data_IF_865033014022
#
_entry.id   IF_865033014022
#
_cell.length_a   1.000
_cell.length_b   1.000
_cell.length_c   1.000
_cell.angle_alpha   90.00
_cell.angle_beta   90.00
_cell.angle_gamma   90.00
#
_symmetry.space_group_name_H-M   'P 1'
#
loop_
_entity.id
_entity.type
_entity.pdbx_description
1 polymer ?
#
# COMPACT_ATOMS: atom_id res chain seq x y z
N UNK A 1 21.54 -7.29 14.98
CA UNK A 1 20.48 -6.30 16.09
C UNK A 1 21.38 -5.05 15.81
N UNK A 2 21.62 -4.58 14.11
CA UNK A 2 22.24 -3.26 14.54
C UNK A 2 21.29 -2.38 13.61
N UNK A 3 20.26 -2.59 13.38
CA UNK A 3 18.92 -1.85 12.06
C UNK A 3 18.34 -0.69 12.94
N UNK A 4 18.54 -0.65 14.64
CA UNK A 4 17.64 0.12 15.94
C UNK A 4 18.45 1.27 15.91
N UNK A 5 19.76 1.19 16.03
CA UNK A 5 20.32 2.67 16.30
C UNK A 5 20.71 3.40 14.93
N UNK A 6 21.04 3.14 13.90
CA UNK A 6 20.67 3.55 13.11
C UNK A 6 19.71 4.72 13.08
N UNK A 7 18.55 4.80 13.13
CA UNK A 7 17.61 5.49 13.08
C UNK A 7 17.82 6.71 13.97
N UNK A 8 18.61 6.38 15.38
CA UNK A 8 18.52 7.15 16.40
C UNK A 8 19.71 7.87 15.81
N UNK A 9 20.56 7.49 15.55
CA UNK A 9 22.03 8.13 15.17
C UNK A 9 21.76 9.22 13.91
N UNK A 10 21.07 9.04 12.55
CA UNK A 10 21.10 10.02 12.13
C UNK A 10 19.65 11.38 12.10
N UNK A 11 19.20 11.58 12.91
CA UNK A 11 18.12 12.38 13.75
C UNK A 11 19.57 13.28 14.79
N UNK A 12 20.35 12.35 15.31
CA UNK A 12 21.28 13.21 16.05
C UNK A 12 22.74 13.81 15.45
N UNK A 13 23.40 12.89 14.39
CA UNK A 13 24.37 13.56 13.51
C UNK A 13 24.24 14.83 12.35
N UNK A 14 22.57 14.71 12.02
CA UNK A 14 22.86 16.02 11.31
C UNK A 14 22.32 17.39 12.02
N UNK A 15 22.39 17.09 13.73
CA UNK A 15 22.22 18.51 14.37
C UNK A 15 23.45 18.89 15.11
N UNK A 16 24.93 18.33 14.65
CA UNK A 16 26.34 18.52 14.87
C UNK A 16 26.39 19.91 15.14
N UNK A 17 26.09 20.76 14.50
CA UNK A 17 25.94 22.36 15.07
C UNK A 17 25.88 22.48 16.41
N UNK A 18 26.47 22.30 17.47
CA UNK A 18 26.42 23.39 18.80
C UNK A 18 25.56 21.97 19.37
N UNK A 19 25.94 21.65 21.02
CA UNK A 19 25.48 20.95 22.06
C UNK A 19 24.59 21.27 22.47
N UNK A 20 23.30 21.58 21.87
CA UNK A 20 21.86 21.50 22.25
C UNK A 20 21.33 20.68 21.99
N UNK A 21 20.72 19.93 21.78
CA UNK A 21 19.90 18.75 21.32
C UNK A 21 18.51 19.88 21.18
N UNK A 22 17.94 19.67 19.54
CA UNK A 22 16.78 20.80 19.49
C UNK A 22 15.38 20.53 20.39
N UNK A 23 15.44 19.23 20.31
CA UNK A 23 14.34 19.01 21.23
C UNK A 23 14.68 19.65 23.45
N UNK A 24 15.53 20.02 23.30
CA UNK A 24 16.09 20.44 24.70
C UNK A 24 16.20 22.16 24.49
N UNK A 25 16.35 22.52 23.24
CA UNK A 25 15.87 23.76 22.41
C UNK A 25 14.99 24.63 22.36
N UNK A 26 13.99 23.22 21.97
CA UNK A 26 12.78 23.75 21.93
C UNK A 26 11.49 23.42 23.34
N UNK A 27 12.44 22.54 24.07
CA UNK A 27 11.60 22.52 25.40
C UNK A 27 11.76 23.38 26.22
N UNK A 28 12.88 24.22 26.23
CA UNK A 28 14.05 25.19 27.12
C UNK A 28 12.92 26.62 26.42
N UNK A 29 12.69 26.86 25.22
CA UNK A 29 12.10 28.12 24.71
C UNK A 29 10.63 28.42 24.41
N UNK A 30 10.04 26.84 23.97
CA UNK A 30 8.62 26.89 23.20
C UNK A 30 8.03 25.67 24.46
N UNK A 31 6.84 25.71 24.37
CA UNK A 31 6.08 24.92 25.16
C UNK A 31 6.60 23.31 24.73
N UNK A 32 6.36 22.30 25.63
CA UNK A 32 6.88 20.99 24.78
C UNK A 32 5.75 19.93 24.08
N UNK A 33 4.60 20.70 23.88
CA UNK A 33 3.49 20.67 22.99
C UNK A 33 3.95 20.99 21.36
N UNK A 34 5.08 21.98 21.19
CA UNK A 34 5.19 22.20 19.44
C UNK A 34 6.05 21.60 19.14
N UNK A 35 6.92 20.48 19.86
CA UNK A 35 8.04 19.58 19.33
C UNK A 35 7.40 18.53 18.79
N UNK A 36 6.30 18.01 19.76
CA UNK A 36 5.01 16.53 19.34
C UNK A 36 4.86 17.33 18.27
N UNK A 37 4.10 18.26 17.85
CA UNK A 37 3.40 18.74 16.82
C UNK A 37 4.34 19.19 15.48
N UNK A 38 5.68 19.49 15.83
CA UNK A 38 6.16 19.30 14.66
C UNK A 38 6.63 17.51 14.46
N UNK A 39 7.25 16.28 15.13
CA UNK A 39 7.75 15.53 14.57
C UNK A 39 6.02 14.98 14.16
N UNK A 40 4.80 15.16 14.55
CA UNK A 40 3.50 14.80 13.58
C UNK A 40 3.54 15.16 12.40
N UNK A 41 3.67 16.47 12.49
CA UNK A 41 3.64 17.37 11.54
C UNK A 41 4.29 16.60 10.18
N UNK A 42 5.55 15.81 10.44
CA UNK A 42 6.91 15.70 9.59
C UNK A 42 6.37 14.01 9.52
N UNK A 43 5.62 13.49 10.85
CA UNK A 43 5.10 11.76 10.24
C UNK A 43 4.02 12.08 8.75
N UNK A 44 3.24 13.28 9.18
CA UNK A 44 2.15 13.21 8.29
C UNK A 44 2.05 13.55 7.16
N UNK A 45 3.77 14.68 7.15
CA UNK A 45 4.29 14.90 5.48
C UNK A 45 4.93 13.89 5.01
N UNK A 46 5.34 12.62 5.46
CA UNK A 46 5.88 11.61 4.74
C UNK A 46 4.87 10.86 4.52
N UNK A 47 3.69 10.44 4.95
CA UNK A 47 2.45 9.68 4.69
C UNK A 47 2.03 10.40 3.37
N UNK A 48 1.65 11.96 3.38
CA UNK A 48 1.21 12.26 2.59
C UNK A 48 1.88 11.85 0.94
N UNK A 49 3.57 12.27 1.24
CA UNK A 49 4.76 11.44 0.00
C UNK A 49 4.73 10.44 -0.28
N UNK A 50 4.29 9.50 1.08
CA UNK A 50 3.90 7.95 0.80
C UNK A 50 2.63 7.66 -0.38
N UNK A 51 1.83 8.27 -0.20
CA UNK A 51 0.24 7.80 -0.86
C UNK A 51 0.25 8.78 -2.42
N UNK A 52 1.29 9.77 -1.96
CA UNK A 52 1.75 10.31 -3.97
C UNK A 52 1.93 9.04 -4.13
N UNK A 53 3.42 8.74 -4.06
CA UNK A 53 3.86 7.83 -4.82
C UNK A 53 3.26 6.53 -4.77
N UNK A 54 2.27 5.74 -4.30
CA UNK A 54 1.33 5.19 -4.44
C UNK A 54 0.32 5.68 -5.64
N UNK A 55 0.05 6.49 -5.56
CA UNK A 55 -1.14 6.90 -6.48
C UNK A 55 -0.38 6.94 -7.70
N UNK A 56 1.19 7.46 -7.78
CA UNK A 56 1.73 7.35 -9.10
C UNK A 56 2.06 6.29 -9.42
N UNK A 57 2.13 5.18 -8.70
CA UNK A 57 2.72 3.68 -9.13
C UNK A 57 1.33 3.25 -9.91
N UNK A 58 0.30 3.46 -8.91
CA UNK A 58 -1.10 2.72 -9.92
C UNK A 58 -1.38 3.59 -10.43
N UNK A 59 -1.07 4.67 -11.29
CA UNK A 59 -1.53 5.38 -12.24
C UNK A 59 -1.30 4.60 -13.37
N UNK A 60 0.40 4.31 -13.38
CA UNK A 60 1.40 4.14 -14.05
C UNK A 60 0.97 2.64 -14.37
N UNK A 61 0.85 1.13 -13.71
CA UNK A 61 0.05 0.36 -13.64
C UNK A 61 -1.24 0.55 -14.11
N UNK A 62 -2.38 1.14 -14.23
CA UNK A 62 -3.42 1.60 -14.88
C UNK A 62 -3.27 1.82 -16.55
N UNK A 63 -2.23 2.75 -17.01
CA UNK A 63 -1.67 3.59 -18.15
C UNK A 63 -0.49 1.81 -18.76
N UNK A 64 -0.25 1.65 -18.24
CA UNK A 64 0.48 0.75 -18.67
C UNK A 64 0.10 -0.61 -18.92
N UNK A 65 -1.67 -1.42 -18.51
CA UNK A 65 -2.11 -2.43 -18.06
C UNK A 65 -1.60 -2.87 -17.02
N UNK A 66 -0.79 -2.47 -16.38
CA UNK A 66 0.21 -3.60 -15.35
C UNK A 66 -0.56 -4.29 -14.18
N UNK A 67 -0.74 -5.33 -13.59
CA UNK A 67 -1.62 -5.93 -12.73
C UNK A 67 -0.57 -6.20 -11.36
N UNK A 68 -1.11 -4.86 -10.75
CA UNK A 68 -0.43 -5.15 -9.30
C UNK A 68 -0.85 -6.24 -8.59
N UNK A 69 0.04 -6.93 -7.44
CA UNK A 69 -0.20 -8.02 -6.51
C UNK A 69 -1.55 -8.42 -6.06
N UNK A 70 -1.69 -7.04 -5.15
CA UNK A 70 -3.02 -7.20 -4.87
C UNK A 70 -4.44 -7.30 -5.36
N UNK A 71 -4.35 -6.88 -6.57
CA UNK A 71 -5.26 -7.37 -7.58
C UNK A 71 -5.65 -8.88 -8.34
N UNK A 72 -4.27 -9.44 -8.18
CA UNK A 72 -4.14 -10.91 -8.66
C UNK A 72 -4.66 -11.90 -7.72
N UNK A 73 -6.63 -11.65 -7.51
CA UNK A 73 -7.38 -12.32 -6.90
C UNK A 73 -7.26 -13.67 -7.62
N UNK A 74 -7.15 -14.83 -7.30
CA UNK A 74 -7.23 -15.89 -7.52
C UNK A 74 -8.93 -16.03 -7.92
N UNK A 75 -8.90 -16.04 -9.31
CA UNK A 75 -10.32 -16.27 -9.40
C UNK A 75 -10.45 -18.38 -10.22
N UNK A 76 -11.80 -18.70 -10.14
CA UNK A 76 -12.15 -19.50 -10.86
C UNK A 76 -11.26 -19.87 -12.40
N UNK A 77 -10.64 -20.89 -12.86
CA UNK A 77 -10.05 -21.02 -14.15
C UNK A 77 -10.62 -20.28 -15.38
N UNK A 78 -11.89 -20.86 -15.60
CA UNK A 78 -12.68 -20.70 -16.22
C UNK A 78 -13.40 -19.00 -16.27
N UNK A 79 -13.28 -18.39 -14.96
CA UNK A 79 -13.52 -16.87 -15.09
C UNK A 79 -11.84 -15.82 -15.44
N UNK A 80 -10.98 -16.91 -14.90
CA UNK A 80 -9.61 -15.99 -14.80
C UNK A 80 -8.93 -15.26 -16.12
N UNK A 81 -9.41 -15.90 -17.31
CA UNK A 81 -9.23 -15.19 -18.48
C UNK A 81 -9.80 -14.25 -19.23
N UNK A 82 -11.42 -14.47 -18.84
CA UNK A 82 -12.73 -13.80 -19.19
C UNK A 82 -12.50 -12.21 -18.88
N UNK A 83 -13.28 -11.81 -20.64
CA UNK A 83 -13.44 -10.44 -20.23
C UNK A 83 -13.53 -9.82 -19.35
N UNK A 84 -14.73 -10.56 -18.63
CA UNK A 84 -15.06 -10.09 -17.01
C UNK A 84 -13.92 -9.86 -15.85
N UNK A 85 -13.17 -11.12 -15.64
CA UNK A 85 -12.31 -10.58 -14.51
C UNK A 85 -11.58 -9.83 -15.05
N UNK A 86 -11.04 -9.25 -16.28
CA UNK A 86 -10.24 -7.93 -16.57
C UNK A 86 -10.80 -6.96 -16.41
N UNK A 87 -12.55 -6.95 -16.48
CA UNK A 87 -12.94 -5.78 -15.99
C UNK A 87 -12.95 -5.55 -14.62
N UNK A 88 -13.31 -6.72 -14.32
CA UNK A 88 -13.37 -6.36 -12.28
C UNK A 88 -11.91 -6.14 -11.67
N UNK A 89 -10.68 -6.35 -12.35
CA UNK A 89 -9.47 -6.18 -11.42
C UNK A 89 -8.96 -4.82 -11.93
N UNK A 90 -9.58 -3.99 -13.15
CA UNK A 90 -9.34 -2.56 -13.53
C UNK A 90 -10.52 -1.59 -12.70
N UNK A 91 -11.86 -2.06 -12.12
CA UNK A 91 -12.56 -1.71 -11.61
C UNK A 91 -11.80 -1.68 -9.58
N UNK A 92 -11.14 -2.74 -9.44
CA UNK A 92 -10.98 -2.09 -8.37
C UNK A 92 -9.58 -1.74 -8.05
N UNK A 93 -8.59 -1.92 -9.15
CA UNK A 93 -7.38 -0.54 -9.58
C UNK A 93 -8.11 0.82 -9.32
N UNK A 94 -9.38 1.06 -9.96
CA UNK A 94 -9.90 2.39 -10.14
C UNK A 94 -11.00 2.57 -8.55
N UNK A 95 -11.21 1.83 -7.89
CA UNK A 95 -11.53 1.92 -6.45
C UNK A 95 -9.87 2.35 -5.71
N UNK A 96 -9.39 1.76 -5.67
CA UNK A 96 -8.02 1.65 -5.02
C UNK A 96 -7.64 3.51 -5.18
N UNK A 97 -7.27 3.64 -6.24
CA UNK A 97 -7.02 5.24 -6.98
C UNK A 97 -8.21 6.24 -6.17
N UNK A 98 -8.80 6.33 -6.29
CA UNK A 98 -10.25 6.89 -5.58
C UNK A 98 -9.84 6.83 -4.41
N UNK A 99 -10.08 6.04 -3.47
CA UNK A 99 -9.85 5.44 -1.91
C UNK A 99 -8.44 6.29 -1.84
N UNK A 100 -7.36 6.24 -2.51
CA UNK A 100 -5.72 6.79 -2.39
C UNK A 100 -5.93 8.50 -2.33
N UNK A 101 -6.56 9.07 -3.33
CA UNK A 101 -7.05 10.56 -3.34
C UNK A 101 -7.77 11.16 -2.30
N UNK A 102 -8.68 10.35 -1.67
CA UNK A 102 -9.62 10.96 -0.48
C UNK A 102 -8.86 10.67 0.38
N UNK A 103 -8.45 9.66 0.80
CA UNK A 103 -7.01 9.75 2.32
C UNK A 103 -5.98 10.93 2.23
N UNK A 104 -5.45 10.91 0.95
CA UNK A 104 -4.91 12.22 0.42
C UNK A 104 -4.94 13.91 0.63
N UNK A 105 -6.11 13.61 0.66
CA UNK A 105 -6.82 14.83 0.58
C UNK A 105 -6.99 15.10 2.34
N UNK A 106 -7.68 14.16 2.71
CA UNK A 106 -8.04 13.91 4.38
C UNK A 106 -6.38 14.51 4.89
N UNK A 107 -5.18 14.08 4.61
CA UNK A 107 -3.91 14.32 5.17
C UNK A 107 -3.61 15.59 5.03
N UNK A 108 -3.73 16.28 3.49
CA UNK A 108 -3.62 17.51 3.30
C UNK A 108 -4.31 18.44 4.30
N UNK A 109 -5.25 18.05 4.66
CA UNK A 109 -6.68 19.14 5.53
C UNK A 109 -5.60 19.15 6.90
N UNK A 110 -5.63 17.56 7.66
CA UNK A 110 -4.97 17.24 8.73
C UNK A 110 -3.56 18.16 9.08
N UNK A 111 -2.96 18.25 7.95
CA UNK A 111 -1.33 18.29 7.39
C UNK A 111 -1.71 20.14 7.61
N UNK A 112 -2.38 20.96 7.39
CA UNK A 112 -2.22 22.15 7.10
C UNK A 112 -2.71 22.72 8.43
N UNK A 113 -3.76 22.35 9.16
CA UNK A 113 -4.39 22.41 10.75
C UNK A 113 -2.82 22.55 11.58
N UNK A 114 -1.94 20.98 11.46
CA UNK A 114 -1.23 21.68 12.49
C UNK A 114 -0.09 22.58 12.10
N UNK A 115 0.36 22.68 10.74
CA UNK A 115 0.78 23.45 9.72
C UNK A 115 0.80 25.17 10.70
N UNK A 116 -0.39 25.30 10.65
CA UNK A 116 -1.06 26.79 11.04
C UNK A 116 -0.90 26.69 12.40
N UNK A 117 -0.70 25.82 13.15
CA UNK A 117 -0.34 25.45 14.52
C UNK A 117 0.83 26.03 15.14
N UNK A 118 1.67 25.40 14.11
CA UNK A 118 3.01 25.33 14.45
C UNK A 118 3.84 26.98 14.00
N UNK A 119 3.38 27.54 13.18
CA UNK A 119 3.64 28.87 12.26
C UNK A 119 3.29 29.87 13.74
N UNK A 120 1.89 29.80 14.22
CA UNK A 120 1.53 30.50 15.19
C UNK A 120 2.49 30.41 16.43
N UNK A 121 2.82 29.39 17.02
CA UNK A 121 3.58 29.06 18.11
C UNK A 121 4.63 29.38 18.37
N UNK A 122 5.66 29.67 16.88
CA UNK A 122 6.59 29.47 16.94
C UNK A 122 7.47 31.07 16.10
N UNK A 123 8.34 31.93 16.48
CA UNK A 123 8.79 32.61 15.68
C UNK A 123 8.97 32.50 14.30
N UNK A 124 9.06 33.18 13.02
CA UNK A 124 9.66 33.53 11.77
C UNK A 124 11.03 32.57 11.88
N UNK A 125 11.88 33.16 12.17
CA UNK A 125 13.52 32.10 12.34
C UNK A 125 13.46 30.70 12.76
N UNK A 126 12.68 30.56 13.48
CA UNK A 126 12.70 28.85 14.05
C UNK A 126 11.86 27.95 13.14
N UNK A 127 10.57 28.67 12.97
CA UNK A 127 9.85 28.43 11.58
C UNK A 127 10.39 28.02 10.43
N UNK A 128 11.51 28.93 10.26
CA UNK A 128 12.30 28.67 8.67
C UNK A 128 13.21 27.60 9.17
N UNK A 129 13.31 27.67 10.05
CA UNK A 129 14.73 26.38 10.53
C UNK A 129 13.77 24.56 10.06
N UNK A 130 12.83 25.04 11.40
CA UNK A 130 11.65 23.95 11.29
C UNK A 130 11.38 23.54 9.56
N UNK A 131 11.45 24.01 8.84
CA UNK A 131 10.71 24.16 7.52
C UNK A 131 12.34 23.41 6.21
N UNK A 132 13.36 23.80 7.14
CA UNK A 132 14.76 22.99 6.02
C UNK A 132 14.51 21.59 6.67
N UNK A 133 14.53 21.38 7.69
CA UNK A 133 14.68 19.79 8.38
C UNK A 133 13.61 19.23 8.45
N UNK A 134 12.33 19.48 8.21
CA UNK A 134 11.05 18.78 7.36
C UNK A 134 11.45 18.77 6.10
N UNK A 135 11.85 19.27 5.32
CA UNK A 135 12.29 19.19 3.49
C UNK A 135 13.80 18.08 3.66
N UNK A 136 14.55 18.42 4.34
CA UNK A 136 15.14 17.70 4.21
C UNK A 136 15.17 15.99 4.54
N UNK A 137 14.49 15.82 5.70
CA UNK A 137 13.46 14.51 6.07
C UNK A 137 13.01 14.03 4.99
N UNK A 138 12.26 14.95 4.24
CA UNK A 138 11.24 14.51 3.16
C UNK A 138 11.43 13.88 2.14
N UNK A 139 12.84 14.70 1.54
CA UNK A 139 13.12 14.84 0.52
C UNK A 139 14.30 13.28 0.70
N UNK A 140 14.78 12.90 1.25
CA UNK A 140 15.70 11.78 2.09
C UNK A 140 15.08 10.44 1.60
N UNK A 141 13.73 10.53 2.38
CA UNK A 141 12.65 9.21 2.28
C UNK A 141 12.23 9.43 0.45
N UNK A 142 11.60 10.57 0.50
CA UNK A 142 11.05 10.33 -1.43
C UNK A 142 12.18 9.74 -2.13
N UNK A 143 13.45 10.12 -2.10
CA UNK A 143 14.41 9.75 -3.05
C UNK A 143 14.40 8.15 -2.68
N UNK A 144 14.37 7.51 -1.96
CA UNK A 144 14.13 5.89 -1.71
C UNK A 144 12.98 5.24 -2.09
N UNK A 145 12.22 5.98 -2.06
CA UNK A 145 10.75 6.04 -2.42
C UNK A 145 10.52 6.19 -3.42
N UNK A 146 10.97 6.78 -4.49
CA UNK A 146 11.05 6.98 -5.98
C UNK A 146 12.21 5.59 -6.40
N UNK A 147 12.98 5.31 -5.68
CA UNK A 147 14.04 4.21 -6.63
C UNK A 147 13.10 2.70 -5.90
N UNK A 148 12.09 2.74 -4.60
CA UNK A 148 12.13 1.73 -4.58
C UNK A 148 10.34 1.46 -5.87
N UNK A 149 9.57 2.38 -6.03
CA UNK A 149 8.98 2.19 -7.17
C UNK A 149 9.41 1.98 -8.25
N UNK A 150 10.18 2.48 -8.85
CA UNK A 150 10.78 2.18 -9.84
C UNK A 150 11.20 0.56 -10.22
N UNK A 151 11.99 0.09 -8.86
CA UNK A 151 12.14 -1.49 -8.76
C UNK A 151 11.36 -1.79 -8.97
N UNK A 152 9.73 -1.86 -8.18
CA UNK A 152 8.37 -2.54 -8.29
C UNK A 152 8.09 -2.41 -9.84
N UNK A 153 7.92 -1.00 -10.76
CA UNK A 153 7.96 -1.13 -12.03
C UNK A 153 8.26 -2.33 -12.54
N UNK A 154 9.72 -2.26 -12.64
CA UNK A 154 10.69 -2.84 -13.56
C UNK A 154 10.17 -4.09 -12.94
N UNK A 155 10.16 -4.78 -11.64
CA UNK A 155 9.45 -6.31 -11.50
C UNK A 155 8.38 -6.38 -12.28
N UNK A 156 7.50 -5.85 -12.20
CA UNK A 156 5.63 -6.04 -12.54
C UNK A 156 5.94 -5.98 -14.69
N UNK A 157 6.63 -5.04 -14.85
CA UNK A 157 6.93 -5.08 -16.37
C UNK A 157 7.76 -7.02 -16.79
N UNK A 158 8.57 -7.02 -15.72
CA UNK A 158 9.27 -8.70 -16.15
C UNK A 158 8.08 -9.84 -15.74
N UNK A 159 7.41 -9.25 -14.83
CA UNK A 159 6.23 -10.56 -14.53
C UNK A 159 5.45 -10.59 -15.79
N UNK A 160 4.65 -9.65 -15.98
CA UNK A 160 4.21 -9.61 -17.46
C UNK A 160 4.69 -10.09 -18.66
N UNK A 161 5.90 -10.16 -18.72
CA UNK A 161 6.91 -10.87 -20.10
C UNK A 161 6.61 -12.58 -19.94
N UNK A 162 6.37 -12.38 -18.88
CA UNK A 162 6.70 -14.21 -18.49
C UNK A 162 5.40 -15.00 -18.28
N UNK A 163 4.33 -14.27 -18.84
CA UNK A 163 2.50 -15.14 -18.98
C UNK A 163 2.37 -15.76 -19.82
N UNK A 164 3.76 -16.20 -21.24
CA UNK A 164 3.86 -17.34 -21.49
C UNK A 164 4.83 -18.60 -21.18
N UNK A 165 5.10 -18.41 -19.89
CA UNK A 165 5.81 -20.25 -19.37
C UNK A 165 4.46 -20.55 -18.27
N UNK A 166 4.11 -21.60 -19.22
CA UNK A 166 3.30 -22.53 -18.57
C UNK A 166 3.98 -22.41 -17.00
N UNK A 167 3.06 -22.45 -15.56
CA UNK A 167 3.85 -22.35 -14.49
C UNK A 167 3.76 -23.93 -14.22
N UNK A 168 4.95 -24.46 -14.33
CA UNK A 168 5.32 -25.86 -13.78
C UNK A 168 4.46 -26.34 -12.79
N UNK A 169 3.77 -27.44 -12.68
CA UNK A 169 3.10 -27.87 -11.46
C UNK A 169 3.43 -28.30 -10.38
N UNK A 170 4.43 -28.14 -10.31
CA UNK A 170 5.73 -28.42 -9.02
C UNK A 170 6.00 -27.34 -8.11
N UNK A 171 5.71 -26.12 -8.81
CA UNK A 171 6.06 -24.97 -8.27
C UNK A 171 4.94 -24.69 -6.57
N UNK A 172 3.75 -25.46 -7.16
CA UNK A 172 2.39 -24.92 -6.41
C UNK A 172 2.54 -26.43 -5.46
N UNK A 173 3.14 -27.73 -5.29
CA UNK A 173 3.66 -28.18 -4.21
C UNK A 173 4.67 -27.96 -3.19
N UNK A 174 5.10 -26.62 -3.23
CA UNK A 174 6.06 -26.63 -2.26
C UNK A 174 5.22 -25.67 -1.43
N UNK A 175 4.38 -25.22 -1.20
CA UNK A 175 3.07 -25.18 0.06
C UNK A 175 2.30 -25.60 0.37
N UNK A 176 2.18 -26.71 0.16
CA UNK A 176 1.38 -27.92 0.67
C UNK A 176 2.35 -28.47 2.35
N UNK A 177 1.87 -28.16 3.04
CA UNK A 177 2.79 -28.57 4.32
C UNK A 177 2.16 -29.85 4.76
N UNK A 178 2.49 -31.09 4.36
CA UNK A 178 1.92 -32.31 5.26
C UNK A 178 2.23 -32.18 6.55
N UNK A 179 1.24 -31.57 7.37
CA UNK A 179 1.56 -32.21 8.99
C UNK A 179 0.82 -33.38 9.59
N UNK A 180 0.87 -34.18 8.42
CA UNK A 180 0.34 -35.83 8.99
C UNK A 180 1.99 -36.44 8.96
N UNK A 181 2.68 -37.18 9.49
CA UNK A 181 3.60 -38.09 10.01
C UNK A 181 3.72 -39.31 8.91
N UNK A 182 2.23 -39.37 7.78
CA UNK A 182 2.37 -40.53 6.60
C UNK A 182 2.71 -39.46 5.25
N UNK A 183 3.76 -39.96 4.71
CA UNK A 183 4.06 -39.70 3.25
C UNK A 183 3.00 -40.14 2.34
N UNK A 184 2.26 -38.95 1.53
CA UNK A 184 1.12 -39.22 0.55
C UNK A 184 1.67 -39.52 -0.60
N UNK A 185 0.72 -40.22 -1.37
CA UNK A 185 0.71 -41.11 -2.40
C UNK A 185 0.85 -39.70 -3.54
N UNK A 186 1.43 -40.10 -4.42
CA UNK A 186 1.09 -39.43 -6.13
C UNK A 186 -0.39 -38.62 -6.27
N UNK A 187 -1.07 -40.22 -6.10
CA UNK A 187 -2.53 -39.30 -6.44
C UNK A 187 -3.39 -38.54 -4.77
N UNK A 188 -2.67 -39.22 -3.74
CA UNK A 188 -3.47 -38.01 -2.87
C UNK A 188 -2.42 -36.66 -3.09
N UNK A 189 -1.09 -37.01 -3.24
CA UNK A 189 -1.14 -35.30 -4.01
C UNK A 189 -1.73 -34.82 -4.25
N UNK A 190 -1.81 -34.95 -5.34
CA UNK A 190 -2.96 -34.92 -6.98
C UNK A 190 -4.32 -34.34 -6.16
N UNK A 191 -4.77 -35.21 -5.55
CA UNK A 191 -6.07 -34.76 -5.08
C UNK A 191 -6.04 -33.87 -4.07
N UNK A 192 -4.81 -33.36 -2.95
CA UNK A 192 -4.68 -32.52 -2.12
C UNK A 192 -4.34 -31.25 -2.82
N UNK A 193 -3.73 -31.42 -3.98
CA UNK A 193 -3.27 -30.02 -5.58
C UNK A 193 -4.92 -29.88 -5.68
N UNK A 194 -5.84 -30.56 -6.64
CA UNK A 194 -7.16 -30.15 -7.34
C UNK A 194 -7.71 -30.43 -6.60
N UNK A 195 -7.76 -30.76 -4.87
CA UNK A 195 -8.93 -30.45 -3.59
C UNK A 195 -9.09 -28.73 -3.36
N UNK A 196 -7.84 -28.29 -3.22
CA UNK A 196 -8.10 -26.98 -3.30
C UNK A 196 -8.64 -26.22 -4.99
N UNK A 197 -8.88 -26.66 -5.54
CA UNK A 197 -9.33 -26.17 -6.46
C UNK A 197 -10.81 -26.73 -6.57
N UNK A 198 -11.15 -28.03 -5.96
CA UNK A 198 -12.31 -28.56 -5.86
C UNK A 198 -13.03 -27.93 -4.52
N UNK A 199 -12.59 -27.00 -3.82
CA UNK A 199 -13.83 -25.91 -3.17
C UNK A 199 -14.24 -25.51 -3.90
N UNK A 200 -15.18 -25.77 -4.98
CA UNK A 200 -16.03 -25.51 -6.20
C UNK A 200 -16.51 -24.15 -5.46
N UNK A 201 -16.96 -23.14 -6.29
CA UNK A 201 -17.77 -22.54 -6.73
C UNK A 201 -18.73 -23.33 -7.35
N UNK A 202 -20.53 -23.43 -7.04
CA UNK A 202 -21.15 -24.19 -7.70
C UNK A 202 -21.04 -23.65 -8.72
N UNK A 203 -21.72 -25.31 -9.79
CA UNK A 203 -21.53 -25.34 -11.47
C UNK A 203 -21.90 -23.84 -11.87
N UNK A 204 -22.91 -23.41 -11.30
CA UNK A 204 -23.87 -22.23 -12.02
C UNK A 204 -23.59 -21.37 -11.22
N UNK A 205 -22.48 -21.08 -10.84
CA UNK A 205 -21.87 -19.66 -10.24
C UNK A 205 -21.89 -18.35 -11.40
N UNK A 206 -22.85 -17.87 -11.14
CA UNK A 206 -23.34 -16.69 -12.12
C UNK A 206 -22.06 -15.71 -12.12
N UNK A 207 -21.63 -15.85 -13.22
CA UNK A 207 -20.12 -14.91 -13.28
C UNK A 207 -20.26 -13.96 -12.40
N UNK A 208 -21.71 -13.13 -12.80
CA UNK A 208 -21.98 -11.74 -12.30
C UNK A 208 -22.21 -11.13 -11.18
N UNK A 209 -22.80 -12.58 -10.12
CA UNK A 209 -22.61 -12.49 -8.66
C UNK A 209 -21.29 -12.86 -8.12
N UNK A 210 -20.39 -13.62 -8.72
CA UNK A 210 -18.89 -13.86 -8.66
C UNK A 210 -17.99 -12.33 -8.41
N UNK A 211 -18.00 -11.67 -9.34
CA UNK A 211 -17.21 -10.67 -9.49
C UNK A 211 -17.94 -9.40 -8.72
N UNK A 212 -19.61 -9.19 -8.54
CA UNK A 212 -20.25 -8.09 -7.54
C UNK A 212 -19.62 -8.95 -6.10
N UNK A 213 -19.79 -9.90 -5.68
CA UNK A 213 -19.38 -9.89 -4.17
C UNK A 213 -18.05 -9.83 -4.24
N UNK A 214 -16.30 -9.87 -5.28
CA UNK A 214 -15.49 -10.01 -5.26
C UNK A 214 -15.73 -7.82 -4.86
N UNK A 215 -15.93 -6.88 -5.51
CA UNK A 215 -16.45 -5.82 -5.56
C UNK A 215 -16.40 -5.41 -4.26
N UNK A 216 -18.06 -5.67 -4.10
CA UNK A 216 -18.60 -5.42 -2.66
C UNK A 216 -17.56 -5.86 -1.52
N UNK A 217 -17.08 -7.11 -1.39
CA UNK A 217 -16.01 -7.38 -0.22
C UNK A 217 -14.85 -6.22 -0.52
N UNK A 218 -14.37 -5.80 -1.68
CA UNK A 218 -13.16 -4.98 -1.25
C UNK A 218 -13.52 -3.63 -1.50
N UNK A 219 -14.76 -3.29 -1.46
CA UNK A 219 -15.57 -1.85 -1.72
C UNK A 219 -15.68 -1.72 0.51
N UNK A 220 -16.16 -2.72 0.75
CA UNK A 220 -16.28 -2.87 2.51
C UNK A 220 -14.68 -3.09 3.19
N UNK A 221 -13.91 -3.53 2.38
CA UNK A 221 -12.77 -3.80 3.20
C UNK A 221 -12.11 -2.39 3.29
N UNK A 222 -12.26 -1.71 2.30
CA UNK A 222 -11.35 -0.25 2.40
C UNK A 222 -12.53 0.64 3.12
N UNK A 223 -13.53 0.36 2.99
CA UNK A 223 -14.31 0.97 3.95
C UNK A 223 -15.00 2.16 3.10
N UNK A 224 -15.90 1.84 2.01
CA UNK A 224 -16.17 2.84 0.90
C UNK A 224 -17.74 3.07 0.89
N UNK A 225 -18.67 4.29 1.07
CA UNK A 225 -19.89 3.76 0.17
C UNK A 225 -19.77 4.32 -1.00
N UNK A 226 -19.89 3.56 -1.99
CA UNK A 226 -20.35 3.63 -3.38
C UNK A 226 -21.83 4.43 -3.83
N UNK A 227 -21.88 4.60 -4.39
CA UNK A 227 -23.55 4.84 -5.06
C UNK A 227 -23.56 4.14 -5.11
N UNK A 228 -25.17 3.13 -4.83
CA UNK A 228 -25.73 1.86 -5.06
C UNK A 228 -25.91 1.41 -6.32
N UNK A 229 -24.98 0.01 -6.30
CA UNK A 229 -24.43 -1.00 -7.41
C UNK A 229 -25.84 -1.82 -7.80
N UNK A 230 -26.29 -1.73 -8.72
CA UNK A 230 -27.49 -2.60 -8.92
C UNK A 230 -27.91 -3.83 -8.21
N UNK A 231 -26.98 -4.50 -7.70
CA UNK A 231 -27.17 -5.71 -6.75
C UNK A 231 -27.01 -5.39 -5.26
N UNK A 232 -26.82 -3.75 -5.05
CA UNK A 232 -27.72 -3.82 -3.40
C UNK A 232 -28.85 -3.19 -3.76
N UNK A 233 -29.62 -2.68 -4.98
CA UNK A 233 -30.82 -2.92 -5.40
C UNK A 233 -32.18 -4.00 -5.23
N UNK A 234 -31.53 -5.11 -5.50
CA UNK A 234 -31.96 -6.09 -5.25
C UNK A 234 -32.59 -6.54 -3.02
N UNK A 235 -33.98 -5.67 -3.10
CA UNK A 235 -33.92 -6.52 -1.48
C UNK A 235 -35.23 -5.93 -1.79
#
# INVERSE_FOLDING_TARGET
MAAVNLKKNILIKLLALNRFNVHSCFRRHYEPNVSYMFRDYVTLQLKVQKVEMDLIFLRTCLREQLEPVFIRIKLPQHIQNSKAATQLRLRVLRIEIKFKRKVLSQLHHRSKSIFSFIETMTSSTVYSKLQIIKSSIVSDKSKLWRKTLVNKLIKLRRSCQHIGVKRNVQDSIKHLLNFSKRILTEDEEEVLINGLQHVYSPPVSNERDLISNIEYFYIRLLGFKTEYYDYELRK
#
